data_IF_758517354429
#
_entry.id   IF_758517354429
#
_cell.length_a   1.000
_cell.length_b   1.000
_cell.length_c   1.000
_cell.angle_alpha   90.00
_cell.angle_beta   90.00
_cell.angle_gamma   90.00
#
_symmetry.space_group_name_H-M   'P 1'
#
loop_
_entity.id
_entity.type
_entity.pdbx_description
1 polymer ?
#
# COMPACT_ATOMS: atom_id res chain seq x y z
N UNK A 1 18.36 32.65 -68.01
CA UNK A 1 19.43 32.34 -67.04
C UNK A 1 18.58 31.94 -65.87
N UNK A 2 18.18 30.49 -65.48
CA UNK A 2 17.68 29.80 -64.11
C UNK A 2 18.18 29.07 -63.65
N UNK A 3 18.55 30.08 -62.27
CA UNK A 3 18.69 29.30 -61.33
C UNK A 3 18.29 29.03 -59.83
N UNK A 4 18.03 27.20 -60.21
CA UNK A 4 17.54 26.66 -59.44
C UNK A 4 18.56 26.67 -58.15
N UNK A 5 17.16 26.64 -56.66
CA UNK A 5 17.73 26.62 -55.48
C UNK A 5 17.65 25.41 -54.77
N UNK A 6 18.27 24.79 -54.35
CA UNK A 6 18.05 22.73 -53.94
C UNK A 6 18.15 23.50 -52.72
N UNK A 7 16.74 23.09 -52.10
CA UNK A 7 16.51 23.11 -50.36
C UNK A 7 16.76 21.48 -49.69
N UNK A 8 17.65 21.91 -48.99
CA UNK A 8 18.28 20.69 -48.29
C UNK A 8 17.50 20.41 -46.95
N UNK A 9 16.52 19.21 -47.11
CA UNK A 9 15.83 18.77 -45.43
C UNK A 9 16.65 18.18 -45.06
N UNK A 10 16.96 18.98 -43.81
CA UNK A 10 17.82 17.88 -42.04
C UNK A 10 16.41 17.67 -41.51
N UNK A 11 16.46 16.34 -41.54
CA UNK A 11 15.23 15.41 -40.92
C UNK A 11 16.01 15.17 -39.68
N UNK A 12 15.71 15.69 -38.72
CA UNK A 12 16.17 15.44 -37.02
C UNK A 12 15.40 14.06 -37.06
N UNK A 13 15.72 13.45 -36.68
CA UNK A 13 15.39 12.25 -35.66
C UNK A 13 15.07 12.25 -34.12
N UNK A 14 13.78 13.23 -33.87
CA UNK A 14 13.49 12.29 -32.67
C UNK A 14 13.84 11.04 -32.07
N UNK A 15 14.76 10.55 -30.85
CA UNK A 15 15.08 9.48 -30.78
C UNK A 15 14.07 9.61 -29.39
N UNK A 16 12.92 8.66 -29.53
CA UNK A 16 11.87 8.46 -28.16
C UNK A 16 12.37 7.19 -27.11
N UNK A 17 13.23 7.86 -26.43
CA UNK A 17 13.72 7.01 -25.39
C UNK A 17 12.54 6.64 -24.63
N UNK A 18 12.23 5.10 -24.36
CA UNK A 18 10.68 4.51 -23.39
C UNK A 18 11.25 4.90 -22.64
N UNK A 19 10.48 6.25 -21.59
CA UNK A 19 10.48 6.15 -20.31
C UNK A 19 9.92 4.66 -19.72
N UNK A 20 10.59 3.93 -19.61
CA UNK A 20 10.45 2.57 -18.67
C UNK A 20 9.81 3.10 -17.51
N UNK A 21 8.14 2.56 -17.35
CA UNK A 21 7.39 2.60 -16.56
C UNK A 21 7.55 1.62 -15.49
N UNK A 22 7.70 2.07 -14.20
CA UNK A 22 8.58 1.65 -13.15
C UNK A 22 7.88 0.29 -12.79
N UNK A 23 7.81 -0.83 -12.97
CA UNK A 23 6.89 -1.95 -12.82
C UNK A 23 7.03 -2.21 -11.02
N UNK A 24 6.18 -2.17 -10.81
CA UNK A 24 6.08 -2.58 -8.91
C UNK A 24 6.81 -3.73 -9.21
N UNK A 25 6.88 -3.44 -7.58
CA UNK A 25 8.21 -4.84 -6.90
C UNK A 25 7.47 -5.49 -5.95
N UNK A 26 7.00 -6.72 -6.30
CA UNK A 26 6.53 -7.35 -5.67
C UNK A 26 8.35 -8.50 -4.57
N UNK A 27 7.68 -8.60 -3.56
CA UNK A 27 8.42 -8.93 -2.36
C UNK A 27 7.19 -10.01 -1.25
N UNK A 28 8.12 -11.12 -1.70
CA UNK A 28 7.40 -11.90 -0.34
C UNK A 28 8.27 -11.74 0.97
N UNK A 29 7.29 -11.56 1.40
CA UNK A 29 7.50 -11.01 2.94
C UNK A 29 8.76 -12.45 4.02
N UNK A 30 9.98 -12.78 3.75
CA UNK A 30 10.31 -13.44 4.69
C UNK A 30 10.48 -13.60 6.55
N UNK A 31 10.11 -12.84 6.80
CA UNK A 31 9.68 -12.33 8.45
C UNK A 31 8.45 -12.69 8.98
N UNK A 32 7.26 -12.49 7.95
CA UNK A 32 6.18 -12.21 8.03
C UNK A 32 5.29 -13.19 6.89
N UNK A 33 5.80 -14.84 6.70
CA UNK A 33 5.51 -16.04 5.69
C UNK A 33 4.01 -15.94 5.66
N UNK A 34 3.69 -15.85 4.36
CA UNK A 34 2.28 -16.01 3.63
C UNK A 34 1.54 -14.33 3.67
N UNK A 35 2.53 -13.35 3.88
CA UNK A 35 2.42 -12.46 3.25
C UNK A 35 3.45 -12.07 2.53
N UNK A 36 2.46 -10.97 1.07
CA UNK A 36 3.05 -10.63 0.17
C UNK A 36 3.22 -9.00 -0.06
N UNK A 37 4.30 -8.34 -0.31
CA UNK A 37 4.32 -6.72 -0.69
C UNK A 37 4.53 -6.90 -1.91
N UNK A 38 3.90 -5.73 -2.32
CA UNK A 38 3.60 -4.88 -3.85
C UNK A 38 3.57 -3.54 -3.81
N UNK A 39 4.50 -3.01 -4.07
CA UNK A 39 5.22 -1.54 -3.98
C UNK A 39 5.28 -0.89 -5.16
N UNK A 40 5.74 0.32 -5.32
CA UNK A 40 6.27 1.04 -6.92
C UNK A 40 8.17 0.99 -6.55
N UNK A 41 8.90 0.27 -5.46
CA UNK A 41 10.05 0.54 -5.18
C UNK A 41 10.54 -0.56 -4.28
N UNK A 42 11.71 -0.83 -3.99
CA UNK A 42 12.33 -2.14 -3.36
C UNK A 42 12.08 -1.87 -1.75
N UNK A 43 12.73 -0.27 -1.39
CA UNK A 43 12.22 -0.06 -0.12
C UNK A 43 11.40 0.26 0.32
N UNK A 44 9.81 0.47 -0.36
CA UNK A 44 8.88 0.78 0.34
C UNK A 44 8.26 -0.51 0.28
N UNK A 45 8.66 -1.85 -0.33
CA UNK A 45 8.70 -3.16 -0.14
C UNK A 45 8.96 -3.79 0.88
N UNK A 46 10.10 -3.41 1.42
CA UNK A 46 10.81 -3.82 2.72
C UNK A 46 10.36 -3.40 3.70
N UNK A 47 10.09 -1.88 3.60
CA UNK A 47 9.42 -1.30 4.96
C UNK A 47 7.55 -1.91 4.65
N UNK A 48 7.64 -2.13 3.82
CA UNK A 48 5.81 -3.04 4.23
C UNK A 48 6.14 -4.20 4.65
N UNK A 49 6.86 -4.81 4.39
CA UNK A 49 7.35 -6.56 5.15
C UNK A 49 8.12 -6.50 6.64
N UNK A 50 8.56 -5.04 7.01
CA UNK A 50 8.90 -5.07 8.48
C UNK A 50 7.71 -4.81 8.95
N UNK A 51 6.88 -3.72 8.45
CA UNK A 51 5.96 -3.50 8.77
C UNK A 51 4.42 -4.95 9.33
N UNK A 52 4.69 -5.27 8.15
CA UNK A 52 4.05 -7.16 8.30
C UNK A 52 4.60 -7.75 9.49
N UNK A 53 5.72 -8.06 9.90
CA UNK A 53 6.68 -8.74 10.47
C UNK A 53 6.44 -8.32 11.96
N UNK A 54 6.16 -7.27 12.34
CA UNK A 54 5.94 -6.28 13.56
C UNK A 54 4.30 -6.58 13.56
N UNK A 55 3.21 -6.49 12.72
CA UNK A 55 2.35 -6.54 13.25
C UNK A 55 2.35 -8.54 13.28
N UNK A 56 2.50 -9.34 12.64
CA UNK A 56 2.26 -10.41 13.36
C UNK A 56 2.93 -11.20 14.73
N UNK A 57 4.21 -10.41 14.93
CA UNK A 57 4.61 -10.27 16.34
C UNK A 57 3.60 -10.02 17.19
N UNK A 58 3.26 -8.56 17.25
CA UNK A 58 2.10 -8.08 18.18
C UNK A 58 1.12 -8.85 18.44
N UNK A 59 0.19 -9.63 17.52
CA UNK A 59 -1.19 -10.05 17.27
C UNK A 59 -0.84 -11.37 17.61
N UNK A 60 0.36 -12.33 17.76
CA UNK A 60 0.31 -13.68 17.93
C UNK A 60 -0.02 -13.85 19.48
N UNK A 61 0.33 -12.89 20.69
CA UNK A 61 0.17 -13.12 21.90
C UNK A 61 -1.23 -13.00 22.07
N UNK A 62 -2.30 -12.25 21.43
CA UNK A 62 -3.69 -12.15 21.29
C UNK A 62 -4.56 -13.13 20.92
N UNK A 63 -3.88 -14.03 20.21
CA UNK A 63 -4.67 -15.15 19.44
C UNK A 63 -5.34 -15.07 18.20
N UNK A 64 -4.92 -13.57 17.57
CA UNK A 64 -4.50 -13.47 16.20
C UNK A 64 -3.92 -13.87 15.51
N UNK A 65 -4.67 -14.55 14.67
CA UNK A 65 -4.16 -15.71 13.59
C UNK A 65 -3.76 -15.34 12.27
N UNK A 66 -3.45 -15.47 11.37
CA UNK A 66 -2.80 -15.74 9.76
C UNK A 66 -2.98 -16.88 9.44
N UNK A 67 -4.51 -17.45 8.97
CA UNK A 67 -4.67 -18.44 8.60
C UNK A 67 -4.99 -18.47 6.93
N UNK A 68 -4.62 -17.49 6.40
CA UNK A 68 -4.53 -17.26 4.66
C UNK A 68 -4.07 -16.68 4.43
N UNK A 69 -3.19 -16.48 3.09
CA UNK A 69 -2.10 -15.54 2.27
C UNK A 69 -2.67 -14.05 2.34
N UNK A 70 -1.70 -13.06 2.41
CA UNK A 70 -2.56 -11.73 2.49
C UNK A 70 -1.26 -10.54 1.30
N UNK A 71 -2.24 -10.02 0.47
CA UNK A 71 -1.25 -8.67 -0.98
C UNK A 71 -1.16 -7.63 0.38
N UNK A 72 -0.69 -7.19 0.37
CA UNK A 72 -0.52 -5.59 1.08
C UNK A 72 -0.17 -4.87 -0.66
N UNK A 73 -1.00 -4.27 -1.19
CA UNK A 73 -1.04 -3.63 -2.39
C UNK A 73 -0.58 -1.53 -1.97
N UNK A 74 0.70 -1.49 -2.17
CA UNK A 74 1.19 0.06 -1.84
C UNK A 74 0.43 0.44 -3.24
N UNK A 75 -0.43 1.59 -2.73
CA UNK A 75 -0.98 2.38 -4.00
C UNK A 75 -0.92 4.01 -3.87
N UNK A 76 -1.20 4.67 -5.17
CA UNK A 76 -0.79 6.31 -4.89
C UNK A 76 -2.31 6.82 -3.74
N UNK A 77 -3.08 6.07 -3.84
CA UNK A 77 -4.53 6.55 -2.45
C UNK A 77 -5.40 5.17 -2.76
N UNK A 78 -5.50 4.53 -1.59
CA UNK A 78 -6.29 3.55 -1.40
C UNK A 78 -7.78 4.10 -1.39
N UNK A 79 -8.50 3.64 -2.23
CA UNK A 79 -10.27 3.62 -2.26
C UNK A 79 -11.25 2.62 -1.23
N UNK A 80 -12.06 2.82 -0.88
CA UNK A 80 -12.89 2.09 -0.10
C UNK A 80 -14.32 2.34 -0.20
N UNK A 81 -14.66 0.65 -0.88
CA UNK A 81 -16.37 1.05 -1.91
C UNK A 81 -17.54 1.85 -1.76
N UNK A 82 -17.38 2.10 0.08
CA UNK A 82 -18.41 3.10 0.58
C UNK A 82 -18.40 4.81 0.82
N UNK A 83 -16.71 5.07 1.02
CA UNK A 83 -16.74 6.27 1.26
C UNK A 83 -15.13 7.01 0.41
N UNK A 84 -14.96 6.13 -0.02
CA UNK A 84 -13.59 6.47 -1.47
C UNK A 84 -12.59 6.65 -0.65
N UNK A 85 -11.70 7.97 -1.25
CA UNK A 85 -10.22 8.13 -0.95
C UNK A 85 -10.06 7.37 0.57
N UNK A 86 -9.17 6.98 1.20
CA UNK A 86 -8.92 6.66 2.77
C UNK A 86 -7.42 6.40 2.84
N UNK A 87 -6.67 5.97 3.94
CA UNK A 87 -5.29 5.82 4.26
C UNK A 87 -5.12 4.46 3.84
N UNK A 88 -5.56 3.74 4.19
CA UNK A 88 -5.74 1.71 3.94
C UNK A 88 -7.06 1.47 4.14
N UNK A 89 -6.90 0.19 3.90
CA UNK A 89 -8.47 -1.03 3.66
C UNK A 89 -7.77 -2.22 3.61
N UNK A 90 -8.02 -2.94 4.56
CA UNK A 90 -8.57 -4.62 4.50
C UNK A 90 -9.75 -5.06 3.78
N UNK A 91 -9.37 -5.45 2.31
CA UNK A 91 -11.16 -6.17 1.89
C UNK A 91 -10.86 -7.95 2.26
N UNK A 92 -11.48 -8.36 3.46
CA UNK A 92 -11.38 -10.16 3.38
C UNK A 92 -12.13 -10.99 2.54
N UNK A 93 -12.74 -10.14 1.61
CA UNK A 93 -13.20 -10.78 0.12
C UNK A 93 -12.03 -11.50 -0.69
N UNK A 94 -11.10 -10.45 -0.71
CA UNK A 94 -10.00 -10.79 -1.73
C UNK A 94 -8.85 -10.95 -1.11
N UNK A 95 -8.50 -10.64 0.13
CA UNK A 95 -7.70 -10.67 1.39
C UNK A 95 -6.33 -9.85 0.59
N UNK A 96 -7.02 -8.95 0.22
CA UNK A 96 -6.03 -7.55 -0.17
C UNK A 96 -6.18 -6.81 0.88
N UNK A 97 -4.88 -5.93 1.07
CA UNK A 97 -4.40 -4.67 1.77
C UNK A 97 -4.14 -3.91 0.94
N UNK A 98 -4.90 -2.57 1.02
CA UNK A 98 -4.50 -1.59 -0.12
C UNK A 98 -3.94 -0.44 1.32
N UNK A 99 -2.78 0.04 0.63
CA UNK A 99 -2.30 1.18 1.69
C UNK A 99 -1.56 2.02 1.23
N UNK A 100 -2.42 3.65 1.06
CA UNK A 100 -1.78 4.83 0.65
C UNK A 100 -0.28 5.21 0.78
N UNK A 101 0.28 4.79 -0.52
CA UNK A 101 1.97 5.74 -0.60
C UNK A 101 2.15 6.79 0.30
N UNK A 102 3.32 6.96 0.90
CA UNK A 102 3.63 7.78 2.07
C UNK A 102 3.65 9.16 1.53
N UNK A 103 3.73 9.30 0.02
CA UNK A 103 3.54 10.95 -0.33
C UNK A 103 1.81 11.11 -0.51
N UNK A 104 1.02 10.02 -0.22
CA UNK A 104 -0.10 10.18 -0.37
C UNK A 104 -0.71 10.31 0.83
N UNK A 105 -0.60 10.06 1.76
CA UNK A 105 -1.04 9.88 3.28
C UNK A 105 -1.22 11.14 3.90
N UNK A 106 -0.17 12.25 4.09
CA UNK A 106 -0.92 13.70 4.83
C UNK A 106 -1.65 14.57 3.48
N UNK A 107 -1.64 14.60 2.17
CA UNK A 107 -2.48 15.41 1.57
C UNK A 107 -4.12 14.59 1.93
N UNK A 108 -4.63 13.46 2.16
CA UNK A 108 -6.04 13.10 2.97
C UNK A 108 -6.23 13.59 4.21
N UNK A 109 -5.30 13.96 5.55
CA UNK A 109 -5.67 13.91 6.67
C UNK A 109 -5.96 15.33 6.55
N UNK A 110 -6.93 15.55 7.50
CA UNK A 110 -8.23 16.86 7.08
C UNK A 110 -6.55 17.94 8.60
N UNK A 111 -6.98 19.18 7.96
CA UNK A 111 -6.40 20.30 8.20
C UNK A 111 -6.71 19.90 10.22
N UNK A 112 -5.21 20.02 10.72
CA UNK A 112 -5.01 20.00 12.20
C UNK A 112 -5.12 18.49 12.95
N UNK A 113 -5.14 17.97 12.00
CA UNK A 113 -5.04 16.20 12.45
C UNK A 113 -4.07 16.08 13.15
N UNK A 114 -4.33 15.49 14.29
CA UNK A 114 -3.21 14.99 15.68
C UNK A 114 -2.67 14.27 14.59
N UNK A 115 -2.18 13.70 14.15
CA UNK A 115 -1.87 12.35 12.83
C UNK A 115 -1.00 13.08 12.32
N UNK A 116 -0.66 14.61 11.65
CA UNK A 116 0.08 15.62 11.25
C UNK A 116 1.33 16.08 11.55
N UNK A 117 1.65 15.25 12.84
CA UNK A 117 3.35 15.48 13.48
C UNK A 117 3.66 14.50 13.82
N UNK A 118 2.92 13.13 12.86
CA UNK A 118 3.68 12.28 12.90
C UNK A 118 4.74 12.02 12.06
N UNK A 119 5.94 11.46 12.11
CA UNK A 119 6.42 11.32 10.60
C UNK A 119 5.85 10.33 9.61
N UNK A 120 6.23 10.49 8.40
CA UNK A 120 5.29 9.54 7.40
C UNK A 120 5.51 8.17 7.41
N UNK A 121 6.41 7.87 7.76
CA UNK A 121 7.00 6.42 7.73
C UNK A 121 6.33 5.41 8.71
N UNK A 122 6.07 6.59 10.05
CA UNK A 122 5.33 5.85 11.18
C UNK A 122 4.52 5.94 11.17
N UNK A 123 3.06 6.78 10.42
CA UNK A 123 2.09 6.59 9.85
C UNK A 123 1.90 5.11 8.92
N UNK A 124 2.99 5.34 7.93
CA UNK A 124 2.47 4.23 6.56
C UNK A 124 2.92 2.92 7.50
N UNK A 125 3.61 3.04 8.45
CA UNK A 125 3.86 1.59 9.44
C UNK A 125 2.38 1.41 10.08
N UNK A 126 1.96 2.47 10.84
CA UNK A 126 0.55 2.26 11.72
C UNK A 126 -0.46 1.89 10.95
N UNK A 127 -0.63 2.04 9.78
CA UNK A 127 -1.64 1.63 9.20
C UNK A 127 -1.73 0.23 8.35
N UNK A 128 -0.21 0.02 8.32
CA UNK A 128 0.30 -1.31 7.60
C UNK A 128 -0.35 -2.01 8.86
N UNK A 129 -0.13 -2.20 10.01
CA UNK A 129 -0.57 -2.66 11.19
C UNK A 129 -2.13 -2.91 11.46
N UNK A 130 -2.49 -2.19 11.24
CA UNK A 130 -3.61 -1.58 11.58
C UNK A 130 -4.64 -2.39 10.85
N UNK A 131 -4.66 -2.01 9.58
CA UNK A 131 -5.02 -2.95 8.53
C UNK A 131 -5.29 -4.78 8.52
N UNK A 132 -3.60 -5.14 9.02
CA UNK A 132 -3.51 -6.37 9.13
C UNK A 132 -4.16 -7.18 10.36
N UNK A 133 -4.82 -6.03 11.43
CA UNK A 133 -5.32 -6.54 12.20
C UNK A 133 -6.60 -6.99 11.96
N UNK A 134 -7.19 -6.01 11.58
CA UNK A 134 -8.43 -5.83 10.55
C UNK A 134 -8.45 -7.70 10.01
N UNK A 135 -7.21 -8.02 9.08
CA UNK A 135 -6.91 -8.84 8.60
C UNK A 135 -7.19 -10.10 9.45
N UNK A 136 -6.54 -10.37 10.64
CA UNK A 136 -5.72 -11.68 11.36
C UNK A 136 -7.60 -11.73 12.74
N UNK A 137 -8.28 -10.21 12.52
CA UNK A 137 -9.20 -10.98 13.46
C UNK A 137 -10.56 -11.79 12.30
N UNK A 138 -10.56 -10.83 11.22
CA UNK A 138 -11.92 -11.51 10.08
C UNK A 138 -10.98 -13.29 10.07
N UNK A 139 -9.77 -13.28 10.19
CA UNK A 139 -9.67 -14.68 9.71
C UNK A 139 -9.63 -16.12 10.47
N UNK A 140 -9.19 -15.14 12.19
CA UNK A 140 -9.64 -15.44 13.31
C UNK A 140 -10.73 -16.18 13.69
N UNK A 141 -11.90 -15.06 13.60
CA UNK A 141 -13.46 -14.82 13.54
C UNK A 141 -14.10 -15.91 12.79
N UNK A 142 -13.98 -16.40 11.62
CA UNK A 142 -14.32 -17.18 10.83
C UNK A 142 -15.85 -16.40 10.39
N UNK A 143 -16.50 -17.20 10.42
CA UNK A 143 -18.20 -16.70 10.43
C UNK A 143 -18.89 -16.14 11.24
N UNK A 144 -17.95 -15.41 12.61
CA UNK A 144 -18.72 -14.43 13.47
C UNK A 144 -18.11 -13.18 13.20
N UNK A 145 -19.51 -12.79 13.18
CA UNK A 145 -19.98 -11.48 12.99
C UNK A 145 -19.28 -10.27 14.04
N UNK A 146 -18.23 -9.68 14.10
CA UNK A 146 -17.91 -8.91 15.02
C UNK A 146 -17.90 -7.40 14.31
N UNK A 147 -18.98 -6.46 14.87
CA UNK A 147 -19.21 -4.76 14.88
C UNK A 147 -18.20 -4.20 14.53
N UNK A 148 -18.30 -3.00 14.08
CA UNK A 148 -16.94 -2.09 13.26
C UNK A 148 -16.80 -2.05 14.32
N UNK A 149 -17.09 -1.19 15.68
CA UNK A 149 -16.69 -0.48 16.62
C UNK A 149 -15.34 -1.24 17.09
N UNK A 150 -16.00 -2.81 17.40
CA UNK A 150 -15.07 -3.69 18.15
C UNK A 150 -14.16 -3.85 16.80
N UNK A 151 -13.84 -4.29 15.79
CA UNK A 151 -13.10 -4.24 14.71
C UNK A 151 -12.03 -3.24 15.49
N UNK A 152 -12.49 -2.00 15.27
CA UNK A 152 -11.89 -0.60 15.44
C UNK A 152 -10.65 -0.37 17.14
N UNK A 153 -11.62 -1.02 17.77
CA UNK A 153 -10.82 -1.77 19.19
C UNK A 153 -9.58 -2.52 19.11
N UNK A 154 -10.07 -3.74 18.27
CA UNK A 154 -8.55 -4.49 18.32
C UNK A 154 -7.85 -4.18 17.33
N UNK A 155 -8.11 -3.04 16.36
CA UNK A 155 -6.87 -2.61 15.28
C UNK A 155 -6.08 -1.74 15.92
N UNK A 156 -6.44 -0.85 16.90
CA UNK A 156 -5.79 0.25 17.72
C UNK A 156 -4.80 -0.54 18.18
N UNK A 157 -3.69 -1.41 17.89
CA UNK A 157 -2.89 -1.69 18.04
C UNK A 157 -1.12 -1.35 17.80
#
# INVERSE_FOLDING_TARGET
>A
MFWKIATLTVAAGLALTPAGAARAVELDCARAAGITADAPDPALAEMTCEAAAAAKALMAPCGLVQTAPIRISVVKSAEHPSFGTCLAIYDARSGCLEVTEPEGILPLLAGRDARDALPVDVLFRALTVHELAHAFTAQTAGDIAIGPAEQEFIANV
#
